data_IF_328845378370
#
_entry.id   IF_328845378370
#
_cell.length_a   1.000
_cell.length_b   1.000
_cell.length_c   1.000
_cell.angle_alpha   90.00
_cell.angle_beta   90.00
_cell.angle_gamma   90.00
#
_symmetry.space_group_name_H-M   'P 1'
#
loop_
_entity.id
_entity.type
_entity.pdbx_description
1 polymer ?
#
# COMPACT_ATOMS: atom_id res chain seq x y z
N UNK A 1 -20.89 11.63 21.20
CA UNK A 1 -21.52 11.29 19.85
C UNK A 1 -20.16 10.53 19.14
N UNK A 2 -19.18 11.23 19.30
CA UNK A 2 -17.77 10.52 18.23
C UNK A 2 -16.83 9.55 18.73
N UNK A 3 -17.67 8.54 19.54
CA UNK A 3 -16.95 7.38 19.59
C UNK A 3 -17.45 6.45 18.90
N UNK A 4 -18.60 6.58 18.16
CA UNK A 4 -19.07 5.41 17.44
C UNK A 4 -18.28 5.51 16.12
N UNK A 5 -17.61 6.17 15.36
CA UNK A 5 -17.09 6.45 14.16
C UNK A 5 -15.58 5.75 14.02
N UNK A 6 -14.83 5.58 15.14
CA UNK A 6 -13.43 5.39 15.47
C UNK A 6 -13.89 3.50 15.80
N UNK A 7 -14.88 3.15 16.73
CA UNK A 7 -14.71 1.77 16.85
C UNK A 7 -15.18 0.97 15.37
N UNK A 8 -15.88 1.37 15.10
CA UNK A 8 -16.69 0.69 13.42
C UNK A 8 -15.73 1.00 12.75
N UNK A 9 -14.87 1.77 12.40
CA UNK A 9 -13.46 1.77 11.54
C UNK A 9 -12.51 0.57 11.61
N UNK A 10 -12.45 0.61 13.13
CA UNK A 10 -11.26 -0.52 13.58
C UNK A 10 -12.10 -1.42 13.49
N UNK A 11 -13.25 -2.09 13.46
CA UNK A 11 -13.94 -3.32 13.26
C UNK A 11 -14.32 -3.66 12.16
N UNK A 12 -14.14 -2.70 11.07
CA UNK A 12 -14.20 -2.87 9.64
C UNK A 12 -12.91 -3.51 9.46
N UNK A 13 -11.77 -2.91 9.63
CA UNK A 13 -10.47 -2.94 9.62
C UNK A 13 -9.95 -4.59 10.04
N UNK A 14 -10.82 -4.81 11.52
CA UNK A 14 -10.50 -6.21 11.86
C UNK A 14 -11.01 -7.35 11.75
N UNK A 15 -12.67 -7.06 11.01
CA UNK A 15 -13.18 -8.20 10.75
C UNK A 15 -12.53 -8.89 8.87
N UNK A 16 -11.58 -8.49 8.09
CA UNK A 16 -11.00 -9.11 7.04
C UNK A 16 -11.74 -8.32 6.11
N UNK A 17 -12.24 -7.52 6.22
CA UNK A 17 -13.82 -6.52 4.82
C UNK A 17 -12.71 -6.17 4.13
N UNK A 18 -11.29 -5.41 4.40
CA UNK A 18 -10.85 -4.83 3.77
C UNK A 18 -9.29 -5.58 3.33
N UNK A 19 -9.14 -6.08 1.74
CA UNK A 19 -8.56 -6.42 1.68
C UNK A 19 -7.22 -5.39 1.78
N UNK A 20 -5.50 -5.69 1.69
CA UNK A 20 -4.17 -4.68 1.73
C UNK A 20 -3.94 -5.56 0.48
N UNK A 21 -3.32 -4.79 -0.42
CA UNK A 21 -2.55 -4.98 -1.69
C UNK A 21 -1.27 -4.22 -1.82
N UNK A 22 0.00 -4.53 -1.12
CA UNK A 22 1.42 -4.06 -0.99
C UNK A 22 1.79 -4.25 -2.15
N UNK A 23 2.59 -2.99 -2.41
CA UNK A 23 3.06 -3.00 -3.95
C UNK A 23 4.79 -2.64 -3.63
N UNK A 24 5.87 -3.36 -4.38
CA UNK A 24 6.80 -2.48 -4.26
C UNK A 24 7.13 -1.93 -5.52
N UNK A 25 7.25 -0.36 -5.73
CA UNK A 25 7.33 0.26 -7.04
C UNK A 25 8.95 0.68 -7.01
N UNK A 26 9.36 -0.11 -8.37
CA UNK A 26 10.60 0.52 -8.82
C UNK A 26 10.15 1.66 -9.87
N UNK A 27 11.54 2.28 -10.50
CA UNK A 27 11.28 3.01 -11.44
C UNK A 27 12.73 3.34 -12.04
N UNK A 28 12.75 4.03 -12.83
CA UNK A 28 14.24 4.54 -14.04
C UNK A 28 14.77 5.64 -12.82
N UNK A 29 14.14 6.68 -12.99
CA UNK A 29 14.40 7.74 -12.19
C UNK A 29 13.44 8.25 -11.19
N UNK A 30 14.22 8.93 -10.26
CA UNK A 30 13.42 9.67 -8.54
C UNK A 30 12.24 10.16 -8.87
N UNK A 31 12.63 11.23 -10.36
CA UNK A 31 11.32 11.77 -9.65
C UNK A 31 9.86 11.42 -10.23
N UNK A 32 9.72 9.92 -10.96
CA UNK A 32 8.89 9.05 -11.48
C UNK A 32 7.90 8.61 -9.52
N UNK A 33 8.96 8.22 -9.12
CA UNK A 33 8.10 7.30 -8.24
C UNK A 33 7.07 8.75 -7.25
N UNK A 34 6.96 9.33 -6.56
CA UNK A 34 5.82 10.00 -5.85
C UNK A 34 5.05 10.50 -6.44
N UNK A 35 4.77 10.72 -8.10
CA UNK A 35 3.59 10.68 -8.65
C UNK A 35 3.04 9.46 -8.86
N UNK A 36 3.57 8.34 -9.20
CA UNK A 36 3.31 6.94 -9.48
C UNK A 36 2.78 6.58 -8.09
N UNK A 37 3.61 6.72 -7.12
CA UNK A 37 2.98 6.24 -5.92
C UNK A 37 1.58 6.62 -4.98
N UNK A 38 1.35 8.26 -5.40
CA UNK A 38 0.19 8.93 -5.10
C UNK A 38 -1.06 8.09 -5.47
N UNK A 39 -0.73 7.87 -7.14
CA UNK A 39 -1.82 7.66 -8.33
C UNK A 39 -2.38 5.87 -7.95
N UNK A 40 -0.42 5.59 -7.57
CA UNK A 40 -1.61 3.85 -6.99
C UNK A 40 -2.42 4.03 -5.68
N UNK A 41 -1.84 4.81 -4.64
CA UNK A 41 -2.21 4.99 -3.20
C UNK A 41 -4.05 5.29 -3.85
N UNK A 42 -4.22 6.54 -4.50
CA UNK A 42 -5.85 6.61 -4.95
C UNK A 42 -6.51 5.53 -5.29
N UNK A 43 -6.10 4.68 -6.34
CA UNK A 43 -6.68 3.39 -6.96
C UNK A 43 -7.46 2.37 -5.53
N UNK A 44 -6.75 2.69 -4.32
CA UNK A 44 -7.83 2.39 -3.11
C UNK A 44 -9.16 1.57 -3.36
N UNK A 45 -10.14 1.07 -2.65
CA UNK A 45 -11.24 1.34 -2.63
C UNK A 45 -11.57 0.65 -1.30
N UNK A 46 -12.99 0.88 -0.65
CA UNK A 46 -13.19 -0.01 0.86
C UNK A 46 -13.67 -0.87 0.68
N UNK A 47 -13.04 -1.98 -0.16
CA UNK A 47 -13.25 -3.18 -0.42
C UNK A 47 -11.09 -3.53 -0.61
N UNK A 48 -10.60 -2.94 -1.10
CA UNK A 48 -9.17 -3.03 -1.53
C UNK A 48 -8.36 -1.66 -1.30
N UNK A 49 -7.35 -1.77 -0.19
CA UNK A 49 -6.87 -0.79 0.06
C UNK A 49 -5.09 -0.99 -0.59
N UNK A 50 -4.39 0.05 -1.23
CA UNK A 50 -3.41 -0.20 -1.68
C UNK A 50 -2.83 0.79 -0.93
N UNK A 51 -0.59 -0.30 -1.23
CA UNK A 51 -0.05 0.12 -0.10
C UNK A 51 1.25 -0.10 -0.76
N UNK A 52 2.08 1.38 -1.36
CA UNK A 52 3.38 0.95 -1.52
C UNK A 52 4.42 0.77 -0.36
N UNK A 53 4.67 -0.57 0.00
CA UNK A 53 5.77 -1.13 1.15
C UNK A 53 7.12 -0.36 0.63
N UNK A 54 7.78 -0.02 -0.29
CA UNK A 54 8.95 0.12 -0.45
C UNK A 54 8.70 0.73 -2.12
N UNK A 55 10.35 2.30 -2.17
CA UNK A 55 10.05 2.26 -3.80
C UNK A 55 11.81 2.60 -3.87
N UNK A 56 12.02 2.69 -5.00
CA UNK A 56 13.34 3.17 -5.02
C UNK A 56 13.46 3.12 -6.46
N UNK A 57 14.63 3.56 -7.16
CA UNK A 57 15.45 3.51 -8.69
C UNK A 57 16.29 2.27 -8.80
N UNK A 58 16.39 1.93 -10.32
CA UNK A 58 16.94 0.69 -10.45
C UNK A 58 15.77 -0.07 -10.81
N UNK A 59 17.01 -1.19 -11.13
CA UNK A 59 16.49 -2.98 -11.28
C UNK A 59 15.71 -3.38 -9.68
N UNK A 60 14.86 -4.75 -10.40
CA UNK A 60 14.56 -5.51 -8.96
C UNK A 60 15.69 -6.34 -8.39
N UNK A 61 16.06 -6.31 -7.15
CA UNK A 61 16.94 -7.11 -6.35
C UNK A 61 16.39 -7.89 -5.40
N UNK A 62 17.55 -8.70 -5.28
CA UNK A 62 17.05 -9.98 -4.05
C UNK A 62 16.04 -9.69 -2.76
N UNK A 63 16.52 -8.36 -2.27
CA UNK A 63 16.01 -7.94 -1.33
C UNK A 63 14.63 -7.31 -1.68
N UNK A 64 14.23 -7.12 -2.85
CA UNK A 64 12.70 -6.46 -3.24
C UNK A 64 12.15 -8.11 -3.10
N UNK A 65 12.69 -9.11 -3.55
CA UNK A 65 11.62 -10.63 -3.78
C UNK A 65 11.39 -10.73 -2.15
N UNK A 66 12.62 -10.59 -1.43
CA UNK A 66 12.60 -11.13 -0.50
C UNK A 66 11.33 -10.13 0.80
N UNK A 67 11.81 -8.77 0.55
CA UNK A 67 10.06 -7.88 1.47
C UNK A 67 9.17 -8.32 0.91
N UNK A 68 8.76 -8.85 -0.65
CA UNK A 68 7.85 -9.08 -0.96
C UNK A 68 7.50 -10.77 -0.58
N UNK A 69 7.85 -11.21 -0.58
CA UNK A 69 7.49 -13.06 0.36
C UNK A 69 7.38 -12.47 2.02
N UNK A 70 7.92 -11.91 2.65
CA UNK A 70 7.47 -11.45 3.64
C UNK A 70 6.38 -10.60 4.41
N UNK A 71 5.77 -9.69 3.55
CA UNK A 71 4.70 -9.12 3.62
C UNK A 71 3.47 -9.34 3.42
#
# INVERSE_FOLDING_TARGET
SKSVSLSNLYDQISAGQVKELNIILKADVQGSIEPIRSSLEQLGTEEVRVGVIHSGTGNITESDVMLAIAS
#
